data_IF_739492476804
#
_entry.id   IF_739492476804
#
_cell.length_a   1.000
_cell.length_b   1.000
_cell.length_c   1.000
_cell.angle_alpha   90.00
_cell.angle_beta   90.00
_cell.angle_gamma   90.00
#
_symmetry.space_group_name_H-M   'P 1'
#
loop_
_entity.id
_entity.type
_entity.pdbx_description
1 polymer ?
#
# COMPACT_ATOMS: atom_id res chain seq x y z
N UNK A 1 -33.03 3.11 12.52
CA UNK A 1 -31.43 3.66 12.83
C UNK A 1 -30.71 2.90 12.14
N UNK A 2 -31.33 1.53 11.43
CA UNK A 2 -29.98 0.52 10.69
C UNK A 2 -29.74 1.07 9.56
N UNK A 3 -30.78 1.60 8.18
CA UNK A 3 -30.39 2.47 7.34
C UNK A 3 -28.76 3.28 6.90
N UNK A 4 -28.90 4.25 8.24
CA UNK A 4 -27.74 5.03 8.52
C UNK A 4 -26.09 4.35 7.61
N UNK A 5 -26.12 3.33 8.58
CA UNK A 5 -24.51 2.92 8.30
C UNK A 5 -24.37 2.22 7.10
N UNK A 6 -25.03 1.35 6.73
CA UNK A 6 -25.38 0.44 5.43
C UNK A 6 -25.19 1.40 4.38
N UNK A 7 -25.30 3.10 4.20
CA UNK A 7 -25.15 4.21 3.82
C UNK A 7 -24.04 4.66 3.75
N UNK A 8 -23.44 4.77 5.15
CA UNK A 8 -21.61 4.96 5.59
C UNK A 8 -20.33 4.03 4.80
N UNK A 9 -21.02 2.58 4.63
CA UNK A 9 -20.30 1.85 4.00
C UNK A 9 -20.25 2.20 2.53
N UNK A 10 -21.41 2.48 1.81
CA UNK A 10 -21.75 2.49 0.15
C UNK A 10 -20.85 4.29 0.19
N UNK A 11 -20.89 5.22 0.89
CA UNK A 11 -19.85 6.51 0.90
C UNK A 11 -18.72 6.04 1.24
N UNK A 12 -18.00 5.30 1.36
CA UNK A 12 -17.03 5.29 1.48
C UNK A 12 -16.01 4.05 -0.03
N UNK A 13 -16.95 3.92 -0.24
CA UNK A 13 -16.95 2.90 -1.46
C UNK A 13 -16.94 3.90 -2.55
N UNK A 14 -17.97 4.67 -2.84
CA UNK A 14 -18.20 5.87 -3.64
C UNK A 14 -17.33 7.01 -3.61
N UNK A 15 -16.32 7.33 -2.69
CA UNK A 15 -15.09 7.85 -2.47
C UNK A 15 -14.14 7.14 -3.03
N UNK A 16 -13.42 5.87 -2.82
CA UNK A 16 -13.15 5.54 -2.70
C UNK A 16 -12.89 5.37 -4.57
N UNK A 17 -14.22 4.50 -5.40
CA UNK A 17 -13.76 4.67 -6.50
C UNK A 17 -14.06 6.03 -7.75
N UNK A 18 -14.26 7.40 -6.68
CA UNK A 18 -14.35 8.71 -7.22
C UNK A 18 -12.66 9.10 -6.94
N UNK A 19 -12.09 8.94 -5.99
CA UNK A 19 -10.82 9.24 -5.86
C UNK A 19 -9.79 8.18 -6.92
N UNK A 20 -10.19 7.04 -7.20
CA UNK A 20 -9.04 6.22 -8.33
C UNK A 20 -9.89 7.05 -9.67
N UNK A 21 -11.10 7.21 -10.01
CA UNK A 21 -11.59 7.82 -11.69
C UNK A 21 -10.50 9.15 -11.89
N UNK A 22 -10.48 10.15 -10.74
CA UNK A 22 -9.75 11.45 -10.45
C UNK A 22 -8.50 11.22 -10.80
N UNK A 23 -8.49 10.14 -9.71
CA UNK A 23 -6.69 9.96 -9.77
C UNK A 23 -5.93 9.60 -11.05
N UNK A 24 -6.77 8.42 -12.15
CA UNK A 24 -6.72 8.06 -13.16
C UNK A 24 -7.19 9.54 -14.29
N UNK A 25 -7.95 10.23 -14.22
CA UNK A 25 -8.08 11.61 -14.91
C UNK A 25 -6.95 12.60 -15.05
N UNK A 26 -6.53 12.59 -13.70
CA UNK A 26 -5.53 13.85 -13.48
C UNK A 26 -3.82 12.92 -14.01
N UNK A 27 -3.46 11.99 -13.87
CA UNK A 27 -2.10 10.77 -14.10
C UNK A 27 -1.48 11.28 -15.68
N UNK A 28 -2.25 11.41 -17.03
CA UNK A 28 -2.12 11.83 -17.93
C UNK A 28 -1.74 13.89 -18.05
N UNK A 29 -2.51 13.79 -17.18
CA UNK A 29 -1.99 15.53 -17.39
C UNK A 29 -1.22 15.83 -16.58
N UNK A 30 -0.73 15.45 -15.45
CA UNK A 30 0.16 15.89 -14.24
C UNK A 30 1.74 14.61 -15.25
N UNK A 31 1.61 13.61 -15.81
CA UNK A 31 2.45 13.24 -17.11
C UNK A 31 2.73 14.16 -17.95
N UNK A 32 2.35 14.35 -18.64
CA UNK A 32 2.07 15.36 -20.21
C UNK A 32 3.00 16.45 -19.24
N UNK A 33 2.56 17.39 -18.60
CA UNK A 33 3.04 18.60 -17.60
C UNK A 33 4.83 18.07 -17.53
N UNK A 34 4.62 16.79 -16.61
CA UNK A 34 5.99 17.19 -16.01
C UNK A 34 7.50 16.43 -17.39
N UNK A 35 6.68 15.66 -18.33
CA UNK A 35 7.62 15.58 -19.51
C UNK A 35 7.94 16.91 -20.29
N UNK A 36 6.95 17.75 -20.31
CA UNK A 36 7.15 19.10 -20.99
C UNK A 36 7.75 20.46 -19.71
N UNK A 37 7.99 19.81 -18.88
CA UNK A 37 8.67 21.06 -17.79
C UNK A 37 10.11 20.10 -17.65
N UNK A 38 10.31 18.94 -17.68
CA UNK A 38 11.31 18.26 -18.02
C UNK A 38 12.06 18.92 -19.07
N UNK A 39 11.55 18.81 -19.91
CA UNK A 39 12.14 19.59 -21.55
C UNK A 39 12.63 21.05 -21.52
N UNK A 40 11.77 22.12 -20.56
CA UNK A 40 11.94 23.54 -20.56
C UNK A 40 13.21 23.07 -19.82
N UNK A 41 13.50 22.69 -18.60
CA UNK A 41 14.51 22.53 -17.81
C UNK A 41 15.98 22.23 -18.58
N UNK A 42 15.93 21.58 -19.95
CA UNK A 42 16.93 21.14 -20.42
C UNK A 42 17.40 22.45 -21.46
N UNK A 43 16.31 23.72 -21.07
CA UNK A 43 16.58 24.87 -21.88
C UNK A 43 16.79 26.20 -21.13
N UNK A 44 16.16 26.11 -19.90
CA UNK A 44 16.49 27.47 -18.63
C UNK A 44 16.92 26.61 -17.09
N UNK A 45 17.89 27.22 -17.00
CA UNK A 45 18.05 26.29 -15.30
C UNK A 45 17.32 27.14 -13.99
N UNK A 46 16.12 25.86 -13.80
CA UNK A 46 15.25 26.26 -12.87
C UNK A 46 16.10 25.98 -11.69
N UNK A 47 16.20 26.56 -10.19
CA UNK A 47 16.63 26.86 -9.27
C UNK A 47 15.63 25.74 -8.29
N UNK A 48 16.54 25.20 -7.80
CA UNK A 48 16.37 24.53 -6.23
C UNK A 48 15.27 22.94 -6.88
N UNK A 49 13.77 22.77 -5.87
CA UNK A 49 13.52 21.59 -5.69
C UNK A 49 12.82 21.31 -7.27
N UNK A 50 12.83 22.93 -8.15
CA UNK A 50 11.64 22.74 -9.42
C UNK A 50 12.58 21.76 -10.05
N UNK A 51 14.10 22.17 -10.45
CA UNK A 51 14.83 21.33 -10.99
C UNK A 51 15.01 20.24 -10.87
N UNK A 52 14.71 19.63 -9.37
CA UNK A 52 15.17 18.33 -9.01
C UNK A 52 13.83 17.26 -9.68
N UNK A 53 12.45 18.27 -9.26
CA UNK A 53 10.89 17.68 -10.14
C UNK A 53 11.46 17.51 -11.78
N UNK A 54 11.60 18.20 -11.95
CA UNK A 54 11.71 18.57 -13.66
C UNK A 54 12.48 16.98 -13.83
N UNK A 55 14.07 16.86 -13.35
CA UNK A 55 14.68 15.80 -13.26
C UNK A 55 14.15 14.49 -13.35
N UNK A 56 13.32 14.18 -12.44
CA UNK A 56 12.99 13.11 -12.18
C UNK A 56 11.46 13.18 -13.03
N UNK A 57 10.84 13.87 -13.28
CA UNK A 57 9.85 13.94 -14.61
C UNK A 57 9.93 13.46 -15.71
N UNK A 58 11.76 13.87 -15.86
CA UNK A 58 11.56 13.24 -17.24
C UNK A 58 12.18 11.83 -17.52
N UNK A 59 12.65 11.00 -16.26
CA UNK A 59 12.62 9.80 -16.11
C UNK A 59 11.46 8.76 -15.59
N UNK A 60 10.34 9.10 -14.77
CA UNK A 60 9.63 8.81 -14.24
C UNK A 60 8.63 8.35 -15.50
N UNK A 61 8.52 7.15 -15.79
CA UNK A 61 6.85 6.49 -16.25
C UNK A 61 5.60 7.35 -15.76
N UNK A 62 4.25 6.35 -16.39
CA UNK A 62 3.17 6.83 -16.23
C UNK A 62 2.46 6.68 -14.68
N UNK A 63 3.32 5.24 -14.66
CA UNK A 63 2.73 4.48 -13.29
C UNK A 63 3.25 5.32 -11.91
N UNK A 64 4.74 5.74 -12.31
CA UNK A 64 5.44 6.90 -11.19
C UNK A 64 4.22 8.17 -10.75
N UNK A 65 3.43 8.40 -12.12
CA UNK A 65 2.87 9.98 -12.02
C UNK A 65 1.58 9.28 -10.62
N UNK A 66 1.05 8.36 -11.46
CA UNK A 66 0.05 7.94 -10.91
C UNK A 66 0.01 7.43 -9.33
N UNK A 67 1.51 6.91 -9.01
CA UNK A 67 1.77 6.21 -7.34
C UNK A 67 1.61 7.95 -6.88
N UNK A 68 1.81 8.88 -7.39
CA UNK A 68 1.41 10.14 -6.93
C UNK A 68 0.57 11.14 -6.88
N UNK A 69 -0.22 10.96 -8.33
CA UNK A 69 -1.66 11.58 -8.19
C UNK A 69 -2.44 10.48 -7.55
N UNK A 70 -3.34 9.51 -7.34
CA UNK A 70 -3.76 9.08 -6.74
C UNK A 70 -4.09 9.34 -5.43
N UNK A 71 -3.09 9.55 -3.92
CA UNK A 71 -3.27 9.35 -2.90
C UNK A 71 -2.97 10.89 -2.54
N UNK A 72 -2.91 11.38 -3.24
CA UNK A 72 -3.19 12.92 -3.22
C UNK A 72 -4.55 13.52 -3.26
N UNK A 73 -5.35 13.03 -4.70
CA UNK A 73 -6.45 12.66 -4.58
C UNK A 73 -7.22 12.42 -3.59
N UNK A 74 -7.17 11.14 -3.13
CA UNK A 74 -7.63 10.54 -2.01
C UNK A 74 -8.00 11.06 -0.91
N UNK A 75 -6.35 12.08 -0.98
CA UNK A 75 -6.08 12.70 0.42
C UNK A 75 -7.30 14.20 0.38
N UNK A 76 -7.11 14.85 -0.93
CA UNK A 76 -7.94 15.73 -1.32
C UNK A 76 -9.29 15.60 -1.12
N UNK A 77 -9.63 14.45 -1.56
CA UNK A 77 -11.04 13.59 -1.34
C UNK A 77 -11.36 13.52 -0.01
N UNK A 78 -10.47 13.20 1.22
CA UNK A 78 -10.82 12.22 2.51
C UNK A 78 -11.74 14.15 3.48
N UNK A 79 -11.43 14.76 2.83
CA UNK A 79 -12.12 16.02 3.51
C UNK A 79 -13.83 16.34 3.54
N UNK A 80 -13.86 16.21 2.75
CA UNK A 80 -15.45 16.21 1.94
C UNK A 80 -15.89 14.89 2.35
N UNK A 81 -15.19 13.44 2.21
CA UNK A 81 -15.70 12.17 3.16
C UNK A 81 -16.03 11.96 4.39
N UNK A 82 -14.85 13.04 4.95
CA UNK A 82 -15.11 12.90 7.22
C UNK A 82 -16.68 14.06 6.95
N UNK A 83 -16.97 14.99 6.71
CA UNK A 83 -18.38 15.58 6.47
C UNK A 83 -19.16 14.81 6.12
N UNK A 84 -19.44 14.11 5.06
CA UNK A 84 -20.40 14.01 4.63
C UNK A 84 -20.48 11.91 5.46
N UNK A 85 -19.49 11.64 6.05
CA UNK A 85 -20.11 10.66 6.79
C UNK A 85 -20.56 11.20 8.30
N UNK A 86 -20.28 12.51 8.82
CA UNK A 86 -20.69 13.19 9.76
C UNK A 86 -19.57 12.85 11.01
N UNK A 87 -18.49 12.63 11.18
CA UNK A 87 -17.81 12.05 11.48
C UNK A 87 -17.48 13.29 12.65
N UNK A 88 -17.32 14.59 12.10
CA UNK A 88 -17.04 15.52 13.06
C UNK A 88 -18.29 15.90 14.11
N UNK A 89 -19.43 15.37 14.72
CA UNK A 89 -20.53 15.66 15.22
C UNK A 89 -20.90 14.76 16.38
N UNK A 90 -20.08 13.85 16.43
CA UNK A 90 -20.03 12.52 17.96
C UNK A 90 -18.50 12.86 18.32
N UNK A 91 -18.94 13.90 19.89
CA UNK A 91 -17.72 13.96 20.58
C UNK A 91 -17.09 12.75 20.58
N UNK A 92 -16.18 12.09 20.26
CA UNK A 92 -15.65 10.91 20.84
C UNK A 92 -15.24 11.16 22.30
N UNK A 93 -15.78 10.62 23.10
CA UNK A 93 -15.52 10.51 24.61
C UNK A 93 -14.03 10.19 24.27
N UNK A 94 -13.07 11.60 24.81
CA UNK A 94 -11.95 11.60 24.53
C UNK A 94 -10.75 10.36 25.38
N UNK A 95 -10.71 9.92 24.23
CA UNK A 95 -9.46 8.38 24.71
C UNK A 95 -8.80 8.98 25.80
N UNK A 96 -8.92 8.94 26.97
CA UNK A 96 -8.26 9.05 28.00
C UNK A 96 -7.00 9.31 27.84
N UNK A 97 -5.99 9.92 27.99
CA UNK A 97 -4.60 10.56 27.74
C UNK A 97 -3.58 8.94 28.61
N UNK A 98 -3.26 7.72 27.06
CA UNK A 98 -2.70 6.79 27.47
C UNK A 98 -1.88 6.72 28.70
N UNK A 99 -2.18 5.55 29.72
CA UNK A 99 -0.93 5.30 30.91
C UNK A 99 0.52 5.80 30.15
N UNK A 100 0.93 6.34 31.18
CA UNK A 100 2.39 6.46 31.42
C UNK A 100 3.13 5.19 30.69
N UNK A 101 2.48 4.17 30.39
CA UNK A 101 3.32 3.05 30.36
C UNK A 101 2.97 2.52 28.44
N UNK A 102 1.22 3.02 28.05
CA UNK A 102 1.18 3.08 27.13
C UNK A 102 2.56 3.30 26.09
N UNK A 103 2.92 4.82 25.73
CA UNK A 103 3.76 4.77 24.69
C UNK A 103 5.03 3.46 24.51
N UNK A 104 5.38 2.95 25.49
CA UNK A 104 6.55 1.98 25.35
C UNK A 104 5.73 0.93 24.89
N UNK A 105 4.32 0.43 25.06
CA UNK A 105 3.33 -0.55 24.23
C UNK A 105 3.58 -0.04 22.83
N UNK A 106 2.98 0.74 22.84
CA UNK A 106 2.77 1.22 21.21
C UNK A 106 4.08 1.37 20.32
N UNK A 107 5.14 1.49 20.92
CA UNK A 107 6.69 1.58 19.93
C UNK A 107 6.66 -0.16 20.26
N UNK A 108 6.67 -1.05 20.75
CA UNK A 108 6.79 -2.35 21.17
C UNK A 108 6.14 -2.92 20.15
N UNK A 109 4.82 -2.45 20.18
CA UNK A 109 3.79 -2.90 19.20
C UNK A 109 4.34 -2.90 17.55
N UNK A 110 4.55 -1.92 17.53
CA UNK A 110 4.91 -1.34 16.32
C UNK A 110 6.60 -1.88 15.83
N UNK A 111 7.64 -1.54 16.43
CA UNK A 111 8.81 -2.44 16.05
C UNK A 111 8.74 -3.91 15.97
N UNK A 112 7.62 -4.48 16.98
CA UNK A 112 7.50 -6.27 16.80
C UNK A 112 6.81 -6.37 15.48
N UNK A 113 5.74 -5.96 14.77
CA UNK A 113 5.19 -5.83 13.89
C UNK A 113 6.41 -5.75 12.44
N UNK A 114 7.19 -4.72 12.86
CA UNK A 114 7.93 -4.21 11.79
C UNK A 114 8.73 -5.56 11.80
N UNK A 115 9.81 -5.69 12.37
CA UNK A 115 10.32 -6.49 12.33
C UNK A 115 10.35 -8.10 11.74
N UNK A 116 8.87 -8.58 12.18
CA UNK A 116 8.37 -9.69 11.89
C UNK A 116 7.89 -9.62 10.17
N UNK A 117 7.87 -8.29 9.93
CA UNK A 117 7.23 -8.52 8.26
C UNK A 117 8.69 -8.47 7.32
N UNK A 118 9.61 -7.11 8.17
CA UNK A 118 10.47 -6.54 6.86
C UNK A 118 11.29 -8.47 7.05
N UNK A 119 11.66 -8.99 8.41
CA UNK A 119 13.02 -9.79 8.34
C UNK A 119 12.25 -11.17 7.26
N UNK A 120 10.96 -11.55 7.77
CA UNK A 120 10.25 -12.46 6.50
C UNK A 120 10.73 -12.16 5.35
N UNK A 121 10.26 -10.90 4.45
CA UNK A 121 10.61 -10.73 3.30
C UNK A 121 11.86 -10.41 2.87
N UNK A 122 12.49 -9.80 3.64
CA UNK A 122 14.12 -9.54 3.38
C UNK A 122 14.69 -11.16 3.21
N UNK A 123 14.05 -12.26 4.24
CA UNK A 123 15.00 -13.56 4.03
C UNK A 123 14.39 -14.45 2.64
N UNK A 124 12.85 -14.48 2.75
CA UNK A 124 12.55 -14.46 0.98
C UNK A 124 13.20 -13.87 0.03
N UNK A 125 13.30 -12.58 -0.13
CA UNK A 125 14.44 -11.94 -1.16
C UNK A 125 15.47 -12.56 -1.02
N UNK A 126 16.50 -12.60 0.27
CA UNK A 126 17.99 -13.46 -0.37
C UNK A 126 17.39 -15.10 -0.97
N UNK A 127 16.22 -15.67 -0.19
CA UNK A 127 16.24 -16.83 -1.08
C UNK A 127 16.24 -16.49 -2.42
N UNK A 128 15.01 -16.30 -2.85
CA UNK A 128 14.71 -15.56 -4.60
C UNK A 128 16.06 -14.86 -4.92
N UNK A 129 17.44 -14.48 -4.66
CA UNK A 129 18.57 -14.28 -5.27
C UNK A 129 18.87 -15.22 -5.43
N UNK A 130 19.43 -16.29 -4.32
CA UNK A 130 19.91 -17.53 -4.09
C UNK A 130 19.21 -18.32 -5.33
N UNK A 131 17.87 -17.96 -5.46
CA UNK A 131 17.72 -19.39 -6.26
C UNK A 131 17.74 -18.94 -7.43
N UNK A 132 18.69 -17.53 -7.91
CA UNK A 132 18.81 -17.07 -9.36
C UNK A 132 18.07 -16.92 -10.10
N UNK A 133 16.54 -16.50 -9.39
CA UNK A 133 15.40 -15.62 -9.70
C UNK A 133 15.89 -13.92 -9.95
N UNK A 134 16.56 -13.39 -9.18
CA UNK A 134 16.89 -11.90 -8.94
C UNK A 134 18.54 -11.88 -8.84
N UNK A 135 18.68 -10.75 -10.01
CA UNK A 135 20.30 -10.85 -9.78
C UNK A 135 20.37 -9.72 -9.42
N UNK A 136 21.76 -9.60 -8.07
CA UNK A 136 21.71 -8.39 -7.18
C UNK A 136 22.89 -8.02 -7.57
N UNK A 137 22.52 -6.64 -7.87
CA UNK A 137 22.99 -5.15 -8.42
C UNK A 137 23.00 -4.09 -7.32
N UNK A 138 23.07 -4.07 -6.26
CA UNK A 138 22.79 -2.70 -6.13
C UNK A 138 23.98 -1.47 -6.21
N UNK A 139 23.41 -0.69 -6.34
CA UNK A 139 23.73 0.83 -6.79
C UNK A 139 24.02 1.67 -5.75
N UNK A 140 25.56 1.80 -4.95
CA UNK A 140 25.95 2.52 -3.51
C UNK A 140 25.29 3.89 -3.47
N UNK A 141 25.29 4.19 -4.68
CA UNK A 141 25.29 5.94 -5.34
C UNK A 141 23.65 6.24 -5.21
N UNK A 142 22.74 5.32 -5.93
CA UNK A 142 21.34 5.06 -5.46
C UNK A 142 21.01 5.50 -4.47
N UNK A 143 21.08 4.10 -3.45
CA UNK A 143 21.01 3.83 -2.21
C UNK A 143 21.13 5.02 -1.56
N UNK A 144 22.08 5.88 -1.23
CA UNK A 144 22.74 6.90 -0.15
C UNK A 144 21.06 8.43 -0.78
N UNK A 145 21.66 8.71 -1.74
CA UNK A 145 20.43 9.96 -2.31
C UNK A 145 18.93 9.78 -1.79
N UNK A 146 18.36 8.42 -2.40
CA UNK A 146 16.65 7.49 -2.19
C UNK A 146 15.97 7.15 -0.94
N UNK A 147 17.09 6.58 0.18
CA UNK A 147 16.88 6.15 1.17
C UNK A 147 15.85 6.75 1.63
N UNK A 148 16.81 8.06 1.93
CA UNK A 148 15.69 8.93 2.81
C UNK A 148 14.34 9.45 2.24
N UNK A 149 14.02 9.42 0.74
CA UNK A 149 13.13 9.71 0.30
C UNK A 149 12.08 8.22 0.10
N UNK A 150 12.17 7.25 0.52
CA UNK A 150 12.18 6.09 0.26
C UNK A 150 11.26 5.50 1.93
N UNK A 151 11.81 6.38 2.96
CA UNK A 151 11.34 6.04 4.24
C UNK A 151 10.44 7.12 4.25
N UNK A 152 10.64 8.22 4.07
CA UNK A 152 9.48 9.17 3.80
C UNK A 152 8.37 8.81 3.49
N UNK A 153 8.06 8.32 2.66
CA UNK A 153 7.45 7.55 1.37
C UNK A 153 6.66 6.80 1.95
N UNK A 154 7.43 5.94 2.62
CA UNK A 154 6.69 4.55 3.33
C UNK A 154 6.28 4.54 4.90
N UNK A 155 6.21 6.15 5.56
CA UNK A 155 6.30 6.79 6.46
C UNK A 155 5.00 7.21 6.16
N UNK A 156 4.51 8.50 4.95
CA UNK A 156 3.87 8.39 4.42
C UNK A 156 2.30 7.85 4.27
N UNK A 157 2.35 6.71 3.45
CA UNK A 157 1.79 5.92 2.85
C UNK A 157 1.77 5.20 4.10
N UNK A 158 2.12 4.47 5.31
CA UNK A 158 1.73 3.88 6.86
C UNK A 158 0.80 4.65 6.96
N UNK A 159 1.07 6.35 7.32
CA UNK A 159 -0.14 7.04 7.72
C UNK A 159 -1.18 7.50 7.38
N UNK A 160 -1.59 7.36 6.06
CA UNK A 160 -2.41 7.45 4.69
C UNK A 160 -3.55 6.26 5.26
N UNK A 161 -2.43 5.03 4.61
CA UNK A 161 -3.49 3.72 4.55
C UNK A 161 -4.10 3.83 5.76
N UNK A 162 -2.79 3.34 7.01
CA UNK A 162 -3.09 2.94 7.85
C UNK A 162 -4.18 3.85 8.61
N UNK A 163 -4.30 5.29 8.85
CA UNK A 163 -5.13 5.80 9.18
C UNK A 163 -6.93 5.42 8.42
N UNK A 164 -6.68 5.74 7.01
CA UNK A 164 -8.03 5.54 6.45
C UNK A 164 -9.01 3.88 6.50
N UNK A 165 -7.83 2.67 6.57
CA UNK A 165 -8.10 1.72 6.14
C UNK A 165 -8.28 1.09 7.39
N UNK A 166 -7.88 1.13 8.49
CA UNK A 166 -7.47 0.81 9.60
C UNK A 166 -8.67 1.80 10.82
N UNK A 167 -8.66 2.85 10.81
CA UNK A 167 -8.81 3.89 11.76
C UNK A 167 -10.48 4.42 11.22
N UNK A 168 -10.51 4.34 9.79
CA UNK A 168 -12.13 5.04 9.37
C UNK A 168 -12.93 3.78 9.05
N UNK A 169 -12.08 2.86 8.10
CA UNK A 169 -13.08 1.56 7.44
C UNK A 169 -13.38 0.70 8.27
N UNK A 170 -12.08 0.35 8.91
CA UNK A 170 -12.61 -1.16 9.50
C UNK A 170 -13.30 -0.89 10.51
N UNK A 171 -13.27 0.33 11.16
CA UNK A 171 -13.91 0.63 12.41
C UNK A 171 -15.76 0.99 12.22
N UNK A 172 -15.99 1.69 10.94
CA UNK A 172 -17.09 1.86 10.79
C UNK A 172 -17.22 0.27 10.27
N UNK A 173 -16.98 -0.30 9.65
CA UNK A 173 -17.39 -1.80 9.19
C UNK A 173 -17.47 -2.90 10.28
N UNK A 174 -16.94 -2.45 11.73
CA UNK A 174 -16.90 -3.36 12.54
C UNK A 174 -18.54 -2.90 13.09
N UNK A 175 -18.61 -1.62 13.62
CA UNK A 175 -19.87 -0.84 14.08
C UNK A 175 -20.89 -1.77 13.17
N UNK A 176 -21.06 -1.85 12.20
CA UNK A 176 -22.05 -2.57 11.36
C UNK A 176 -22.46 -4.34 11.16
N UNK A 177 -21.27 -5.10 10.91
CA UNK A 177 -21.28 -6.12 10.56
C UNK A 177 -20.59 -6.62 11.41
N UNK A 178 -20.62 -8.42 11.66
CA UNK A 178 -19.71 -8.91 12.27
C UNK A 178 -17.94 -8.93 11.75
N UNK A 179 -17.11 -9.21 12.62
CA UNK A 179 -16.14 -8.74 12.84
C UNK A 179 -15.16 -9.38 11.54
N UNK A 180 -15.48 -10.93 11.37
CA UNK A 180 -14.84 -11.60 10.00
C UNK A 180 -15.07 -10.98 8.60
N UNK A 181 -16.47 -9.96 9.18
CA UNK A 181 -16.91 -10.02 6.96
C UNK A 181 -16.66 -8.17 7.40
N UNK A 182 -16.60 -7.73 8.25
CA UNK A 182 -15.62 -6.53 8.27
C UNK A 182 -13.92 -6.12 7.49
N UNK A 183 -13.49 -7.36 8.38
CA UNK A 183 -12.13 -7.56 7.88
C UNK A 183 -12.16 -7.87 6.62
N UNK A 184 -12.68 -9.12 6.11
CA UNK A 184 -12.39 -8.99 4.81
C UNK A 184 -13.11 -8.20 3.77
N UNK A 185 -14.00 -7.22 4.01
CA UNK A 185 -14.09 -6.58 3.37
C UNK A 185 -13.05 -4.99 3.20
N UNK A 186 -12.42 -4.84 4.08
CA UNK A 186 -11.39 -4.21 3.82
C UNK A 186 -10.29 -4.45 3.85
N UNK A 187 -9.74 -5.60 3.64
CA UNK A 187 -9.24 -6.47 3.34
C UNK A 187 -9.20 -6.41 1.60
N UNK A 188 -10.19 -6.72 0.86
CA UNK A 188 -10.61 -6.60 -0.62
C UNK A 188 -10.14 -5.34 -0.82
N UNK A 189 -10.73 -4.17 0.05
CA UNK A 189 -10.31 -3.04 -0.63
C UNK A 189 -8.62 -2.87 -0.54
N UNK A 190 -7.72 -3.31 0.52
CA UNK A 190 -6.74 -3.35 0.13
C UNK A 190 -5.65 -3.69 -0.77
N UNK A 191 -6.34 -4.69 -0.87
CA UNK A 191 -6.11 -6.04 -1.60
C UNK A 191 -6.02 -5.26 -3.76
N UNK A 192 -7.32 -4.45 -3.51
CA UNK A 192 -7.98 -3.64 -4.91
C UNK A 192 -6.75 -2.83 -5.31
N UNK A 193 -6.21 -1.96 -4.93
CA UNK A 193 -5.30 -1.13 -4.45
C UNK A 193 -3.90 -1.13 -5.60
N UNK A 194 -3.02 -2.41 -4.74
CA UNK A 194 -1.96 -2.90 -5.64
C UNK A 194 -2.41 -3.57 -6.95
N UNK A 195 -3.53 -4.47 -6.85
CA UNK A 195 -4.38 -4.53 -8.16
C UNK A 195 -4.30 -3.46 -9.22
N UNK A 196 -4.91 -2.49 -9.29
CA UNK A 196 -5.07 -1.92 -10.30
C UNK A 196 -4.03 -1.16 -10.20
N UNK A 197 -3.06 -0.85 -9.84
CA UNK A 197 -1.80 -0.71 -10.01
C UNK A 197 -1.12 -1.34 -10.55
N UNK A 198 -0.71 -2.29 -10.62
CA UNK A 198 -0.06 -3.70 -11.57
C UNK A 198 -0.55 -3.76 -13.30
N UNK A 199 -1.76 -3.06 -13.36
CA UNK A 199 -2.40 -2.97 -14.50
C UNK A 199 -1.74 -1.68 -15.55
N UNK A 200 -0.81 -0.82 -15.30
CA UNK A 200 -0.48 0.21 -15.69
C UNK A 200 1.02 -0.42 -16.27
N UNK A 201 1.79 -1.53 -15.39
CA UNK A 201 3.02 -1.86 -16.60
C UNK A 201 2.37 -2.57 -17.41
N UNK A 202 1.30 -2.65 -18.13
CA UNK A 202 0.90 -3.48 -19.34
C UNK A 202 0.51 -1.77 -20.43
N UNK A 203 0.74 -1.12 -19.51
CA UNK A 203 0.17 0.45 -20.30
C UNK A 203 1.49 1.32 -20.98
N UNK A 204 3.04 0.75 -20.42
CA UNK A 204 3.94 1.86 -21.10
C UNK A 204 4.24 1.04 -22.46
N UNK A 205 3.54 0.11 -23.38
CA UNK A 205 3.91 0.24 -24.36
C UNK A 205 2.72 1.00 -25.42
N UNK A 206 2.20 2.09 -24.58
CA UNK A 206 1.27 2.64 -25.56
C UNK A 206 1.08 3.88 -25.82
N UNK A 207 1.87 4.42 -27.09
CA UNK A 207 1.92 5.62 -27.29
C UNK A 207 0.70 6.72 -26.54
N UNK A 208 1.87 7.82 -26.15
CA UNK A 208 0.92 9.56 -25.32
C UNK A 208 -0.54 9.79 -25.75
N UNK A 209 -0.62 9.48 -27.12
CA UNK A 209 -2.24 9.77 -27.41
C UNK A 209 -3.29 9.14 -27.28
N UNK A 210 -3.12 7.90 -26.78
CA UNK A 210 -3.78 6.74 -26.84
C UNK A 210 -3.82 6.69 -24.93
N UNK A 211 -3.64 7.46 -24.13
CA UNK A 211 -3.56 7.36 -22.71
C UNK A 211 -4.89 8.37 -22.33
N UNK A 212 -5.26 9.28 -22.94
CA UNK A 212 -7.08 9.73 -22.74
C UNK A 212 -7.99 8.33 -23.26
N UNK A 213 -7.74 7.64 -23.94
CA UNK A 213 -8.77 6.96 -24.54
C UNK A 213 -9.41 5.76 -23.40
N UNK A 214 -10.68 5.29 -23.56
CA UNK A 214 -11.42 4.24 -22.59
C UNK A 214 -10.80 3.23 -23.00
N UNK A 215 -9.99 3.02 -24.33
CA UNK A 215 -8.89 1.60 -24.19
C UNK A 215 -8.60 1.48 -22.88
N UNK A 216 -7.64 2.73 -22.66
CA UNK A 216 -5.98 2.48 -21.63
C UNK A 216 -6.96 1.80 -20.43
N UNK A 217 -8.14 2.57 -19.75
CA UNK A 217 -9.00 2.46 -19.00
C UNK A 217 -9.57 0.25 -18.62
N UNK A 218 -9.42 0.18 -19.78
CA UNK A 218 -9.91 -1.39 -20.04
C UNK A 218 -8.54 -2.25 -20.15
N UNK A 219 -7.26 -1.78 -20.84
CA UNK A 219 -6.55 -2.84 -20.01
C UNK A 219 -5.64 -2.52 -18.90
N UNK A 220 -5.65 -1.55 -18.03
CA UNK A 220 -4.96 -1.67 -17.23
C UNK A 220 -6.11 -2.35 -16.03
N UNK A 221 -7.70 -2.11 -16.29
CA UNK A 221 -8.47 -2.71 -15.57
C UNK A 221 -8.42 -4.28 -15.58
N UNK A 222 -8.30 -4.64 -16.94
CA UNK A 222 -8.37 -5.89 -17.35
C UNK A 222 -7.85 -6.90 -18.11
N UNK A 223 -6.41 -6.21 -18.34
CA UNK A 223 -5.27 -6.70 -18.69
C UNK A 223 -4.82 -7.63 -18.15
N UNK A 224 -4.62 -9.26 -18.67
CA UNK A 224 -3.88 -10.13 -17.86
C UNK A 224 -4.95 -10.30 -16.00
N UNK A 225 -5.80 -10.37 -16.42
CA UNK A 225 -6.89 -10.41 -15.13
C UNK A 225 -6.49 -11.78 -14.60
N UNK A 226 -6.56 -12.64 -14.95
CA UNK A 226 -6.29 -14.25 -13.87
C UNK A 226 -4.58 -14.30 -13.28
N UNK A 227 -3.58 -13.94 -14.14
CA UNK A 227 -2.40 -14.17 -13.86
C UNK A 227 -2.21 -12.84 -12.45
N UNK A 228 -2.78 -11.57 -12.32
CA UNK A 228 -2.80 -10.71 -11.80
C UNK A 228 -3.43 -10.82 -10.39
N UNK A 229 -4.82 -11.44 -10.63
CA UNK A 229 -5.84 -11.79 -9.22
C UNK A 229 -4.78 -12.82 -8.59
N UNK A 230 -4.01 -13.88 -9.35
CA UNK A 230 -3.51 -14.70 -8.19
C UNK A 230 -1.94 -14.14 -7.69
N UNK A 231 -1.30 -13.32 -8.96
CA UNK A 231 -0.23 -12.63 -8.05
C UNK A 231 0.19 -11.58 -7.44
N UNK A 232 -0.68 -10.75 -7.84
CA UNK A 232 -1.02 -8.99 -6.78
C UNK A 232 -2.25 -9.22 -6.04
N UNK A 233 -3.48 -8.94 -6.34
CA UNK A 233 -4.77 -9.30 -5.93
C UNK A 233 -4.20 -10.16 -4.16
N UNK A 234 -4.45 -12.07 -4.55
CA UNK A 234 -4.51 -12.97 -3.33
C UNK A 234 -3.13 -12.31 -2.42
N UNK A 235 -1.91 -12.06 -2.83
CA UNK A 235 -1.08 -12.00 -1.97
C UNK A 235 -1.57 -10.67 -0.83
N UNK A 236 -1.66 -9.83 -1.26
CA UNK A 236 -2.26 -8.33 -1.33
C UNK A 236 -3.58 -8.47 0.30
N UNK A 237 -4.69 -9.03 -0.49
CA UNK A 237 -5.84 -9.45 0.27
C UNK A 237 -5.74 -10.12 1.86
N UNK A 238 -4.66 -11.46 1.06
CA UNK A 238 -3.87 -12.24 2.46
C UNK A 238 -3.50 -11.37 3.79
N UNK A 239 -2.83 -10.19 3.06
CA UNK A 239 -1.95 -9.34 4.22
C UNK A 239 -2.90 -8.23 4.28
N UNK A 240 -3.91 -7.76 3.81
CA UNK A 240 -4.64 -6.84 4.34
C UNK A 240 -5.40 -7.82 5.41
N UNK A 241 -6.09 -9.10 5.37
CA UNK A 241 -6.75 -9.93 6.33
C UNK A 241 -5.88 -9.88 7.71
N UNK A 242 -4.26 -10.15 7.72
CA UNK A 242 -3.79 -10.03 8.68
C UNK A 242 -3.81 -8.65 9.58
N UNK A 243 -3.89 -7.74 8.55
CA UNK A 243 -3.70 -6.30 9.31
C UNK A 243 -4.57 -6.06 9.71
N UNK A 244 -6.37 -6.01 9.39
CA UNK A 244 -7.51 -6.11 10.14
C UNK A 244 -7.49 -7.20 10.99
N UNK A 245 -7.06 -8.15 10.86
CA UNK A 245 -7.25 -8.97 12.30
C UNK A 245 -5.95 -8.72 13.07
N UNK A 246 -5.10 -8.25 13.03
CA UNK A 246 -4.02 -7.76 14.04
C UNK A 246 -4.79 -6.30 14.80
N UNK A 247 -5.34 -5.59 13.99
CA UNK A 247 -6.17 -4.59 14.36
C UNK A 247 -7.27 -4.84 15.33
N UNK A 248 -8.45 -5.45 15.29
CA UNK A 248 -9.25 -5.86 16.02
C UNK A 248 -8.84 -6.88 17.21
N UNK A 249 -7.78 -7.57 16.83
CA UNK A 249 -7.09 -8.55 18.11
C UNK A 249 -6.66 -7.68 19.12
N UNK A 250 -5.64 -6.72 18.97
CA UNK A 250 -5.10 -5.85 19.78
C UNK A 250 -5.86 -4.71 20.22
N UNK A 251 -6.68 -4.46 19.64
CA UNK A 251 -7.30 -3.10 19.65
C UNK A 251 -6.37 -1.69 19.50
N UNK A 252 -4.95 -1.92 19.00
CA UNK A 252 -3.67 -1.41 18.47
C UNK A 252 -4.05 -1.14 17.37
N UNK A 253 -3.50 0.57 16.87
CA UNK A 253 -3.29 1.17 15.48
C UNK A 253 -1.58 0.66 15.29
N UNK A 254 -0.72 0.24 16.34
CA UNK A 254 0.25 -0.12 16.06
C UNK A 254 0.98 -0.97 15.29
N UNK A 255 0.62 -2.15 15.88
CA UNK A 255 0.78 -3.78 15.65
C UNK A 255 1.21 -3.53 13.81
N UNK A 256 -0.37 -3.44 13.49
CA UNK A 256 -0.72 -3.30 11.85
C UNK A 256 -0.03 -2.15 11.38
N UNK A 257 0.53 -1.13 11.41
CA UNK A 257 1.07 -0.29 10.67
C UNK A 257 2.55 -0.59 11.02
N UNK A 258 3.37 -0.99 11.82
CA UNK A 258 4.39 -1.69 11.88
C UNK A 258 4.44 -2.94 10.80
N UNK A 259 3.66 -4.05 10.85
CA UNK A 259 3.52 -4.72 9.35
C UNK A 259 3.96 -4.24 7.92
N UNK A 260 2.68 -2.93 7.96
CA UNK A 260 2.77 -2.26 6.72
C UNK A 260 4.09 -2.02 6.62
N UNK A 261 4.73 -0.96 7.44
CA UNK A 261 6.28 -0.64 7.00
C UNK A 261 6.99 -1.44 6.73
N UNK A 262 7.01 -2.46 7.73
CA UNK A 262 7.95 -4.09 7.39
C UNK A 262 7.71 -4.27 5.87
N UNK A 263 6.49 -4.42 5.37
CA UNK A 263 6.45 -5.00 4.04
C UNK A 263 6.50 -4.01 2.88
N UNK A 264 6.24 -2.44 2.74
CA UNK A 264 6.94 -1.89 2.02
C UNK A 264 7.85 -1.29 1.59
N UNK A 265 8.61 -1.46 3.39
CA UNK A 265 10.18 -1.31 3.23
C UNK A 265 11.04 -2.20 2.86
N UNK A 266 10.71 -3.36 2.49
CA UNK A 266 11.41 -4.37 2.06
C UNK A 266 11.21 -4.63 0.87
N UNK A 267 9.85 -4.55 0.78
CA UNK A 267 9.93 -4.18 -1.21
C UNK A 267 10.24 -3.16 -2.02
N UNK A 268 10.08 -1.86 -1.42
CA UNK A 268 11.66 -0.50 -1.73
C UNK A 268 13.10 -1.02 -1.73
N UNK A 269 13.33 -1.64 -0.40
CA UNK A 269 14.91 -2.13 -0.29
C UNK A 269 14.85 -3.16 -1.62
N UNK A 270 14.41 -4.09 -1.33
CA UNK A 270 14.43 -5.32 -2.57
C UNK A 270 14.64 -4.61 -4.12
N UNK A 271 13.79 -4.43 -4.59
CA UNK A 271 13.18 -3.33 -5.75
C UNK A 271 14.54 -2.75 -6.34
N UNK A 272 15.48 -2.50 -5.42
CA UNK A 272 16.80 -1.34 -5.60
C UNK A 272 17.95 -2.00 -5.65
N UNK A 273 17.82 -2.94 -4.88
CA UNK A 273 19.51 -3.83 -4.62
C UNK A 273 19.05 -4.99 -5.58
N UNK A 274 18.15 -5.14 -6.47
CA UNK A 274 18.17 -6.57 -7.16
C UNK A 274 17.25 -6.18 -8.42
N UNK A 275 17.66 -6.97 -9.78
CA UNK A 275 16.84 -7.29 -11.42
C UNK A 275 16.25 -8.12 -11.21
N UNK A 276 15.22 -8.36 -11.98
CA UNK A 276 14.96 -9.48 -12.59
C UNK A 276 15.77 -10.34 -13.33
N UNK A 277 16.19 -11.52 -13.02
CA UNK A 277 16.63 -12.32 -13.90
C UNK A 277 16.10 -12.24 -15.46
N UNK A 278 17.03 -12.60 -16.64
CA UNK A 278 16.50 -12.64 -17.92
C UNK A 278 15.30 -14.46 -18.28
N UNK A 279 16.35 -15.17 -17.12
CA UNK A 279 15.08 -16.20 -17.09
C UNK A 279 13.56 -16.26 -16.58
N UNK A 280 13.32 -15.49 -17.29
CA UNK A 280 11.53 -15.31 -17.59
C UNK A 280 10.34 -16.25 -17.94
N UNK A 281 10.79 -17.87 -17.69
CA UNK A 281 9.94 -18.53 -18.22
C UNK A 281 8.46 -17.81 -17.39
N UNK A 282 7.46 -18.63 -18.11
CA UNK A 282 5.94 -17.88 -17.72
C UNK A 282 5.71 -18.76 -16.29
N UNK A 283 6.49 -19.32 -15.81
CA UNK A 283 5.61 -20.55 -14.32
C UNK A 283 6.79 -19.18 -13.36
N UNK A 284 8.02 -18.85 -14.00
CA UNK A 284 8.65 -17.86 -12.78
C UNK A 284 7.74 -16.31 -12.68
N UNK A 285 7.26 -15.91 -13.69
CA UNK A 285 6.16 -14.95 -13.73
C UNK A 285 5.08 -14.87 -12.59
N UNK A 286 4.49 -16.40 -12.47
CA UNK A 286 3.56 -16.21 -11.69
C UNK A 286 4.52 -16.20 -9.80
N UNK A 287 6.00 -17.13 -10.10
CA UNK A 287 6.37 -17.68 -8.73
C UNK A 287 6.47 -15.71 -8.00
N UNK A 288 6.98 -14.97 -8.62
CA UNK A 288 7.76 -13.78 -8.19
C UNK A 288 6.92 -12.83 -8.50
N UNK A 289 6.30 -12.51 -9.88
CA UNK A 289 5.57 -11.40 -10.43
C UNK A 289 6.18 -9.96 -10.42
N UNK A 290 7.95 -10.50 -10.58
CA UNK A 290 8.92 -8.85 -10.55
C UNK A 290 8.97 -8.39 -9.49
N UNK A 291 8.63 -9.18 -7.58
CA UNK A 291 8.53 -8.09 -6.63
C UNK A 291 8.38 -9.20 -5.90
N UNK A 292 9.36 -8.90 -4.49
CA UNK A 292 9.09 -9.53 -3.13
C UNK A 292 8.21 -9.70 -2.12
N UNK A 293 7.11 -8.74 -3.05
CA UNK A 293 5.10 -8.80 -2.41
C UNK A 293 4.65 -9.05 -3.22
N UNK A 294 5.21 -9.86 -4.46
CA UNK A 294 3.67 -10.01 -5.64
C UNK A 294 3.96 -11.49 -6.09
N UNK A 295 3.60 -12.25 -5.88
CA UNK A 295 3.65 -14.01 -6.60
C UNK A 295 3.30 -14.56 -5.48
N UNK A 296 3.10 -16.05 -5.75
CA UNK A 296 2.76 -17.52 -4.91
C UNK A 296 3.98 -17.55 -4.03
N UNK A 297 5.16 -17.21 -4.19
CA UNK A 297 6.29 -17.46 -2.91
C UNK A 297 6.46 -16.27 -1.96
N UNK A 298 5.67 -14.68 -2.41
CA UNK A 298 5.37 -13.72 -1.32
C UNK A 298 4.10 -14.27 -0.38
N UNK A 299 3.39 -14.87 -1.16
CA UNK A 299 2.29 -15.42 -0.52
C UNK A 299 2.51 -15.84 0.52
N UNK A 300 3.80 -17.06 0.20
CA UNK A 300 3.95 -18.11 1.88
C UNK A 300 4.24 -17.56 2.76
N UNK A 301 5.27 -15.89 2.13
CA UNK A 301 5.49 -15.13 3.41
C UNK A 301 4.48 -14.67 4.12
N UNK A 302 3.56 -14.08 3.85
CA UNK A 302 2.45 -13.59 4.25
C UNK A 302 1.73 -14.56 5.25
N UNK A 303 1.37 -15.90 4.60
CA UNK A 303 0.85 -16.95 5.44
C UNK A 303 2.17 -16.76 6.91
N UNK A 304 3.38 -16.94 6.74
CA UNK A 304 4.26 -17.01 7.86
C UNK A 304 3.83 -16.14 8.88
N UNK A 305 3.87 -14.65 8.16
CA UNK A 305 3.44 -13.43 9.07
C UNK A 305 2.36 -13.38 9.79
N UNK A 306 1.86 -13.87 8.90
CA UNK A 306 -0.11 -14.63 9.49
C UNK A 306 -0.02 -15.27 11.25
N UNK A 307 1.00 -16.10 10.24
CA UNK A 307 1.08 -17.10 11.71
C UNK A 307 2.21 -16.84 13.14
N UNK A 308 3.12 -16.05 12.93
CA UNK A 308 3.70 -14.87 13.84
C UNK A 308 2.70 -14.46 14.27
N UNK A 309 2.04 -13.18 13.81
CA UNK A 309 1.04 -12.42 14.66
C UNK A 309 -0.10 -12.98 15.58
N UNK A 310 -0.37 -14.27 14.76
CA UNK A 310 -1.18 -15.26 15.73
C UNK A 310 -0.62 -15.68 16.82
N UNK A 311 0.65 -15.68 17.22
CA UNK A 311 1.38 -16.39 18.21
C UNK A 311 1.32 -15.28 19.20
N UNK A 312 1.49 -14.23 18.60
CA UNK A 312 1.88 -12.84 19.33
C UNK A 312 0.89 -12.26 20.24
N UNK A 313 -0.74 -12.43 19.00
CA UNK A 313 -1.84 -11.79 19.73
C UNK A 313 -2.41 -12.83 20.47
N UNK A 314 -2.23 -14.30 20.16
CA UNK A 314 -2.49 -15.20 21.72
C UNK A 314 -1.79 -15.27 23.00
N UNK A 315 -0.74 -14.49 22.96
CA UNK A 315 -0.33 -14.17 24.49
C UNK A 315 -1.17 -13.24 25.29
N UNK A 316 -1.27 -11.79 24.31
CA UNK A 316 -2.17 -10.81 25.12
C UNK A 316 -3.71 -11.48 25.32
N UNK A 317 -4.03 -12.06 24.42
CA UNK A 317 -5.60 -12.58 24.86
C UNK A 317 -5.34 -13.13 26.43
N UNK A 318 -4.34 -14.01 26.77
CA UNK A 318 -3.85 -14.98 28.18
C UNK A 318 -3.73 -13.76 29.05
N UNK A 319 -2.89 -12.26 29.11
CA UNK A 319 -2.64 -11.34 29.65
C UNK A 319 -4.12 -10.54 30.29
N UNK A 320 -4.48 -10.29 29.32
CA UNK A 320 -6.01 -10.20 29.89
C UNK A 320 -7.15 -10.82 30.48
N UNK A 321 -7.09 -12.19 30.13
CA UNK A 321 -7.73 -13.03 31.38
C UNK A 321 -7.28 -13.59 32.63
N UNK A 322 -6.11 -13.27 32.84
CA UNK A 322 -5.51 -13.30 34.09
C UNK A 322 -5.46 -12.02 34.74
N UNK A 323 -5.99 -10.71 34.72
CA UNK A 323 -6.41 -9.38 35.62
C UNK A 323 -7.45 -8.89 35.75
N UNK A 324 -8.57 -10.02 34.62
CA UNK A 324 -9.88 -10.34 35.20
C UNK A 324 -10.59 -10.98 36.38
#
# INVERSE_FOLDING_TARGET
>A
VRFSAFGDVIKVWVWALVSLFVGLWLTPLAYNGGKALSELSGTKDFNGPLNKFAAWSGKAGLEDFFEVCWPLTAAALLFPLIDWLRMGGKKEERQAVPPTGALRMMTLHALVGFAATFGCFILIGCAMVKAGWFGWEPDPKAWRSSLFFDIGLVITMVVLVGIFFRRVMLDIFLGEMSAPKAIALAALMFGGIPFMLSGFGNAEALDGETLSSLHLKGIVLFGNLPARIITVFIPCFAFGLILGWSRWRTASFWLPSGLLMGWLLAGRLFSRATHPAEIHDRFTGYLTAGSVQTGIIPLLGVIAVGGLVRLITKRYAREQETTD
#
